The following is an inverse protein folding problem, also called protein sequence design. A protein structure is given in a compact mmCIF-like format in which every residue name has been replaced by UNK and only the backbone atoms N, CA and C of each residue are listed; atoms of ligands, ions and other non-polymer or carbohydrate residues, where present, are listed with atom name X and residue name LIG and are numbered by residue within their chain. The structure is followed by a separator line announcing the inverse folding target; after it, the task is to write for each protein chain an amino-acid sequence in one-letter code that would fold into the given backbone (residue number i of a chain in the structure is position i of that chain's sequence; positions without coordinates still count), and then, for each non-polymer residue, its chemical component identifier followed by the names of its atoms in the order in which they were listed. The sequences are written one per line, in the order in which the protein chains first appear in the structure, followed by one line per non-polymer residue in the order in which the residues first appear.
data_IF_201785411624
#
_entry.id   IF_201785411624
#
_cell.length_a   1.000
_cell.length_b   1.000
_cell.length_c   1.000
_cell.angle_alpha   90.00
_cell.angle_beta   90.00
_cell.angle_gamma   90.00
#
_symmetry.space_group_name_H-M   'P 1'
#
loop_
_entity.id
_entity.type
_entity.pdbx_description
1 polymer ?
#
# COMPACT_ATOMS: atom_id res chain seq x y z
N UNK A 1 -4.78 -14.91 -4.85
CA UNK A 1 -5.80 -13.90 -4.49
C UNK A 1 -7.17 -13.66 -3.89
N UNK A 2 -7.37 -13.00 -3.34
CA UNK A 2 -8.86 -13.22 -3.10
C UNK A 2 -9.86 -12.34 -4.40
N UNK A 3 -11.25 -12.73 -4.16
CA UNK A 3 -12.06 -12.30 -5.06
C UNK A 3 -12.05 -10.66 -4.78
N UNK A 4 -12.13 -10.48 -3.60
CA UNK A 4 -12.32 -8.93 -3.31
C UNK A 4 -10.87 -8.54 -4.17
N UNK A 5 -10.28 -8.94 -3.78
CA UNK A 5 -8.69 -8.16 -4.11
C UNK A 5 -8.29 -7.99 -5.52
N UNK A 6 -9.30 -8.81 -6.33
CA UNK A 6 -9.12 -9.16 -8.08
C UNK A 6 -9.84 -7.82 -8.44
N UNK A 7 -11.10 -7.83 -7.71
CA UNK A 7 -11.96 -6.39 -8.02
C UNK A 7 -11.30 -5.23 -7.97
N UNK A 8 -10.63 -5.16 -6.22
CA UNK A 8 -9.95 -3.86 -6.29
C UNK A 8 -9.27 -3.72 -7.07
N UNK A 9 -7.73 -4.14 -7.66
CA UNK A 9 -6.78 -4.13 -8.85
C UNK A 9 -7.74 -3.64 -9.96
N UNK A 10 -8.57 -4.50 -10.47
CA UNK A 10 -9.14 -4.25 -11.62
C UNK A 10 -9.78 -2.81 -11.39
N UNK A 11 -10.61 -2.29 -10.18
CA UNK A 11 -10.78 -0.79 -10.08
C UNK A 11 -9.99 -0.15 -10.42
N UNK A 12 -9.00 -0.03 -9.52
CA UNK A 12 -7.88 1.05 -9.59
C UNK A 12 -7.13 1.22 -10.45
N UNK A 13 -6.98 0.05 -11.46
CA UNK A 13 -6.33 0.06 -12.83
C UNK A 13 -7.44 0.65 -14.19
N UNK A 14 -8.31 0.62 -13.58
CA UNK A 14 -9.39 1.59 -14.75
C UNK A 14 -9.71 2.79 -14.12
N UNK A 15 -9.52 2.90 -12.98
CA UNK A 15 -9.62 4.54 -12.10
C UNK A 15 -11.15 4.62 -12.08
N UNK A 16 -11.45 3.17 -11.38
CA UNK A 16 -13.19 3.67 -11.24
C UNK A 16 -13.63 3.14 -9.73
N UNK A 17 -14.48 4.32 -9.37
CA UNK A 17 -14.51 4.25 -8.49
C UNK A 17 -15.16 2.58 -7.36
N UNK A 18 -14.53 1.92 -6.05
CA UNK A 18 -15.36 0.94 -5.94
C UNK A 18 -15.51 0.57 -4.25
N UNK A 19 -16.25 0.07 -4.25
CA UNK A 19 -16.96 -0.41 -2.85
C UNK A 19 -17.66 -2.08 -2.51
N UNK A 20 -16.73 -2.59 -1.86
CA UNK A 20 -17.15 -4.19 -1.64
C UNK A 20 -16.78 -4.27 -0.46
N UNK A 21 -17.96 -4.93 0.55
CA UNK A 21 -17.70 -5.37 2.07
C UNK A 21 -16.67 -4.23 2.91
N UNK A 22 -15.92 -4.33 2.99
CA UNK A 22 -14.82 -3.88 3.28
C UNK A 22 -13.66 -3.28 3.00
N UNK A 23 -13.63 -3.05 1.85
CA UNK A 23 -12.68 -2.70 1.17
C UNK A 23 -13.14 -1.37 0.28
N UNK A 24 -12.07 -0.31 -0.26
CA UNK A 24 -13.15 0.51 -1.21
C UNK A 24 -11.87 1.30 -1.79
N UNK A 25 -12.05 1.63 -2.85
CA UNK A 25 -11.11 2.85 -3.25
C UNK A 25 -11.90 4.15 -3.74
N UNK A 26 -11.52 5.29 -3.29
CA UNK A 26 -11.67 6.49 -3.98
C UNK A 26 -10.87 7.07 -4.94
N UNK A 27 -11.46 7.60 -6.05
CA UNK A 27 -10.79 8.17 -6.81
C UNK A 27 -10.82 9.30 -7.52
N UNK A 28 -9.96 10.32 -7.28
CA UNK A 28 -10.01 11.59 -7.37
C UNK A 28 -8.73 11.99 -8.80
N UNK A 29 -8.53 13.41 -9.48
CA UNK A 29 -8.28 13.64 -10.38
C UNK A 29 -6.93 12.87 -10.66
N UNK A 30 -6.20 13.25 -9.36
CA UNK A 30 -4.61 13.47 -9.30
C UNK A 30 -4.48 12.45 -8.17
N UNK A 31 -5.48 11.86 -7.53
CA UNK A 31 -4.91 10.29 -6.67
C UNK A 31 -6.13 9.82 -6.42
N UNK A 32 -5.51 8.10 -6.37
CA UNK A 32 -6.69 6.97 -6.01
C UNK A 32 -6.23 7.01 -4.32
N UNK A 33 -7.05 6.58 -3.24
CA UNK A 33 -7.12 6.36 -2.08
C UNK A 33 -7.66 5.08 -1.70
N UNK A 34 -6.91 4.10 -1.43
CA UNK A 34 -7.09 2.82 -0.76
C UNK A 34 -7.44 2.80 0.63
N UNK A 35 -8.85 2.09 1.26
CA UNK A 35 -9.80 1.76 2.36
C UNK A 35 -9.98 0.80 2.43
N UNK A 36 -9.45 -0.04 3.73
CA UNK A 36 -9.67 -0.87 4.29
C UNK A 36 -10.58 -0.56 6.01
N UNK A 37 -11.60 -1.26 5.99
CA UNK A 37 -12.67 -0.82 7.31
C UNK A 37 -12.81 0.56 7.43
N UNK A 38 -12.90 1.40 6.13
CA UNK A 38 -12.92 3.12 6.47
C UNK A 38 -11.54 3.65 6.78
N UNK A 39 -10.59 2.73 6.99
CA UNK A 39 -8.61 3.38 7.13
C UNK A 39 -8.21 3.14 5.99
N UNK A 40 -7.22 4.55 5.35
CA UNK A 40 -6.59 4.49 4.10
C UNK A 40 -5.36 3.44 4.54
N UNK A 41 -5.24 2.70 3.46
CA UNK A 41 -4.03 1.73 3.58
C UNK A 41 -2.85 1.80 2.08
N UNK A 42 -3.60 2.97 1.32
CA UNK A 42 -2.79 3.27 0.37
C UNK A 42 -3.17 4.63 -0.06
N UNK A 43 -2.14 5.50 -0.71
CA UNK A 43 -2.33 6.99 -1.83
C UNK A 43 -1.96 6.93 -2.91
N UNK A 44 -2.28 6.89 -3.98
CA UNK A 44 -1.33 6.59 -5.17
C UNK A 44 -1.71 8.13 -5.62
N UNK A 45 -0.21 8.57 -5.89
CA UNK A 45 -0.57 10.01 -6.78
C UNK A 45 0.22 9.67 -7.86
N UNK A 46 0.78 11.08 -8.34
CA UNK A 46 1.29 10.99 -9.31
C UNK A 46 2.79 11.01 -9.16
N UNK A 47 3.10 11.50 -8.10
CA UNK A 47 4.52 11.76 -7.22
C UNK A 47 5.04 10.56 -6.70
N UNK A 48 4.06 10.42 -5.73
CA UNK A 48 4.22 9.73 -4.34
C UNK A 48 2.93 8.04 -4.48
N UNK A 49 4.01 7.59 -3.86
CA UNK A 49 2.88 6.20 -3.33
C UNK A 49 2.64 5.81 -2.10
N UNK A 50 1.68 5.47 -1.18
CA UNK A 50 1.84 5.24 -0.16
C UNK A 50 1.50 4.34 0.20
N UNK A 51 1.73 3.03 1.18
CA UNK A 51 1.26 2.15 1.75
C UNK A 51 1.46 2.08 2.96
N UNK A 52 0.40 1.97 4.19
CA UNK A 52 0.41 1.97 5.54
C UNK A 52 -0.76 0.74 5.86
N UNK A 53 0.00 -0.47 7.05
CA UNK A 53 -1.04 -1.30 7.66
C UNK A 53 -2.12 -0.27 8.59
N UNK A 54 -2.08 1.22 8.63
CA UNK A 54 -3.29 1.89 9.56
C UNK A 54 -3.11 1.46 10.98
N UNK A 55 -2.70 0.91 11.62
CA UNK A 55 -2.14 0.50 13.18
C UNK A 55 -2.83 -1.08 12.78
N UNK A 56 -3.64 -1.28 11.69
CA UNK A 56 -3.68 -3.15 12.33
C UNK A 56 -2.61 -4.04 11.67
N UNK A 57 -2.40 -4.49 12.11
CA UNK A 57 -1.07 -5.67 11.67
C UNK A 57 -1.88 -6.68 11.39
N UNK A 58 -2.96 -7.08 10.96
CA UNK A 58 -3.94 -8.20 10.66
C UNK A 58 -3.25 -8.99 8.98
N UNK A 59 -3.49 -10.36 9.19
CA UNK A 59 -3.92 -10.93 8.01
C UNK A 59 -4.20 -10.09 6.89
N UNK A 60 -5.59 -9.52 7.17
CA UNK A 60 -6.54 -8.93 5.85
C UNK A 60 -5.75 -7.60 5.91
N UNK A 61 -5.47 -6.71 6.25
CA UNK A 61 -4.70 -5.56 5.66
C UNK A 61 -2.98 -5.96 5.25
N UNK A 62 -2.32 -7.08 5.58
CA UNK A 62 -1.65 -7.52 4.92
C UNK A 62 -1.53 -8.07 3.71
N UNK A 63 -2.60 -8.70 3.84
CA UNK A 63 -2.88 -9.02 2.00
C UNK A 63 -3.50 -8.07 1.32
N UNK A 64 -3.93 -7.15 1.22
CA UNK A 64 -4.63 -6.28 1.09
C UNK A 64 -3.06 -5.44 0.44
N UNK A 65 -2.12 -4.84 1.36
CA UNK A 65 -0.92 -4.28 0.65
C UNK A 65 0.03 -4.76 -0.21
N UNK A 66 -0.71 -6.00 0.25
CA UNK A 66 0.92 -7.13 -0.53
C UNK A 66 0.15 -6.85 -1.84
N UNK A 67 -0.97 -7.37 -1.95
CA UNK A 67 -1.80 -7.42 -3.56
C UNK A 67 -1.18 -6.17 -4.28
N UNK A 68 -2.02 -4.88 -3.33
CA UNK A 68 -1.50 -3.63 -4.15
C UNK A 68 -0.04 -3.54 -4.65
N UNK A 69 1.07 -3.79 -4.07
CA UNK A 69 2.54 -3.82 -4.09
C UNK A 69 2.64 -4.58 -5.04
N UNK A 70 2.31 -5.87 -5.40
CA UNK A 70 2.52 -6.79 -6.58
C UNK A 70 2.08 -6.76 -7.78
N UNK A 71 0.52 -5.96 -7.93
CA UNK A 71 -0.30 -5.59 -9.24
C UNK A 71 -0.72 -3.88 -8.98
N UNK A 72 -0.49 -3.16 -8.38
CA UNK A 72 -0.90 -1.98 -8.66
C UNK A 72 -0.31 -0.92 -8.79
N UNK A 73 0.97 -0.89 -7.59
CA UNK A 73 1.96 0.26 -7.12
C UNK A 73 3.31 -0.23 -8.53
N UNK A 74 4.33 0.60 -8.28
CA UNK A 74 5.41 1.28 -8.98
C UNK A 74 6.62 0.91 -8.05
N UNK A 75 5.98 1.07 -6.74
CA UNK A 75 6.77 0.83 -5.71
C UNK A 75 7.84 -0.56 -4.99
N UNK A 76 9.28 -0.01 -5.45
CA UNK A 76 9.60 -1.23 -6.07
C UNK A 76 9.98 -2.09 -4.35
N UNK A 77 9.13 -2.30 -3.37
CA UNK A 77 9.04 -3.24 -2.13
C UNK A 77 8.02 -4.40 -1.80
N UNK A 78 8.64 -5.28 -1.14
CA UNK A 78 8.00 -6.27 -0.61
C UNK A 78 7.81 -6.30 1.08
N UNK A 79 6.29 -7.00 1.51
CA UNK A 79 6.69 -7.58 3.12
C UNK A 79 6.50 -8.60 3.12
N UNK A 80 6.27 -8.50 4.57
CA UNK A 80 6.78 -10.25 4.94
C UNK A 80 5.98 -9.75 6.33
N UNK A 81 5.97 -11.02 7.41
CA UNK A 81 5.53 -10.98 8.44
C UNK A 81 6.99 -11.90 9.21
N UNK A 82 7.86 -11.04 10.29
CA UNK A 82 8.77 -12.25 10.72
C UNK A 82 8.68 -10.94 12.53
N UNK A 83 8.38 -12.73 13.34
CA UNK A 83 8.34 -12.46 14.46
C UNK A 83 7.46 -11.83 14.83
N UNK A 84 6.07 -11.89 13.89
CA UNK A 84 4.81 -11.14 14.59
C UNK A 84 4.96 -9.62 14.22
N UNK A 85 6.10 -9.12 13.35
CA UNK A 85 6.27 -7.66 13.11
C UNK A 85 6.30 -7.67 11.63
N UNK A 86 5.52 -6.84 11.08
CA UNK A 86 5.59 -6.08 9.80
C UNK A 86 7.26 -5.77 8.89
N UNK A 87 7.61 -6.48 8.29
CA UNK A 87 9.09 -5.62 7.16
C UNK A 87 8.82 -5.31 5.78
N UNK A 88 9.31 -4.87 5.51
CA UNK A 88 9.43 -4.55 4.20
C UNK A 88 11.09 -4.39 3.59
N UNK A 89 10.84 -4.87 2.38
CA UNK A 89 12.31 -5.21 1.76
C UNK A 89 12.00 -4.07 0.65
N UNK A 90 13.20 -3.26 0.37
CA UNK A 90 13.25 -2.76 -1.12
C UNK A 90 14.23 -3.92 -2.30
N UNK A 91 13.20 -4.38 -3.00
CA UNK A 91 13.37 -4.76 -4.15
C UNK A 91 14.86 -4.81 -4.87
N UNK A 92 15.35 -3.98 -4.88
CA UNK A 92 16.38 -3.08 -5.31
C UNK A 92 17.96 -3.72 -4.49
N UNK A 93 17.52 -3.90 -3.63
CA UNK A 93 18.47 -4.28 -2.24
C UNK A 93 17.95 -5.77 -1.69
N UNK A 94 17.95 -6.74 -1.85
CA UNK A 94 17.11 -7.80 -2.06
C UNK A 94 17.97 -8.69 -0.51
N UNK A 95 17.01 -9.00 0.11
CA UNK A 95 17.25 -9.87 1.31
C UNK A 95 17.98 -8.61 2.75
N UNK A 96 17.95 -7.58 2.37
CA UNK A 96 17.74 -6.57 3.83
C UNK A 96 16.12 -6.32 3.95
N UNK A 97 15.87 -6.57 5.25
CA UNK A 97 14.45 -6.54 5.61
C UNK A 97 14.28 -5.17 7.03
N UNK A 98 13.92 -4.36 6.77
CA UNK A 98 13.43 -3.23 8.10
C UNK A 98 12.26 -3.85 8.69
N UNK A 99 12.26 -3.28 9.51
CA UNK A 99 10.77 -2.83 10.33
C UNK A 99 9.99 -2.16 9.64
N UNK A 100 8.72 -2.37 9.43
CA UNK A 100 7.74 -1.32 9.43
C UNK A 100 6.43 -1.58 10.04
N UNK A 101 6.67 -0.08 11.46
CA UNK A 101 5.52 0.01 12.30
C UNK A 101 4.26 0.46 11.73
N UNK A 102 3.30 -0.44 12.37
CA UNK A 102 1.35 -0.28 12.11
C UNK A 102 1.22 0.51 11.69
N UNK A 103 1.67 1.92 12.39
CA UNK A 103 1.36 3.28 12.16
C UNK A 103 2.21 3.84 11.12
N UNK A 104 3.06 3.56 10.92
CA UNK A 104 3.94 4.35 9.73
C UNK A 104 3.57 4.25 8.34
N UNK A 105 4.16 4.89 7.32
CA UNK A 105 3.86 5.08 6.29
C UNK A 105 5.08 4.99 5.53
N UNK A 106 5.17 4.20 4.30
CA UNK A 106 6.29 3.62 3.15
C UNK A 106 6.20 4.09 2.37
N UNK A 107 6.95 5.13 1.54
CA UNK A 107 6.38 5.88 0.45
C UNK A 107 7.53 5.70 -0.23
N UNK A 108 6.91 5.46 -1.53
CA UNK A 108 7.77 5.32 -2.38
C UNK A 108 7.83 7.00 -3.70
N UNK A 109 8.84 7.55 -3.54
CA UNK A 109 8.86 8.99 -4.42
C UNK A 109 9.09 8.38 -5.87
N UNK A 110 8.53 8.47 -7.33
CA UNK A 110 8.79 8.31 -8.33
C UNK A 110 10.00 8.86 -8.79
N UNK A 111 9.77 10.18 -8.68
CA UNK A 111 11.24 11.21 -9.57
C UNK A 111 12.25 10.83 -9.09
N UNK A 112 12.43 10.98 -7.46
CA UNK A 112 13.82 10.44 -6.71
C UNK A 112 13.94 9.19 -6.45
N UNK A 113 13.15 8.29 -6.84
CA UNK A 113 13.57 6.70 -6.29
C UNK A 113 13.16 6.53 -5.27
N UNK A 114 13.64 7.76 -4.48
CA UNK A 114 13.97 6.84 -2.82
C UNK A 114 12.35 6.23 -2.29
N UNK A 115 12.93 5.05 -1.45
CA UNK A 115 11.96 4.36 -0.45
C UNK A 115 12.19 4.87 0.84
N UNK A 116 11.55 4.74 1.18
CA UNK A 116 11.55 5.31 2.99
C UNK A 116 10.22 5.29 3.73
N UNK A 117 10.38 5.28 5.08
CA UNK A 117 9.36 5.20 6.56
C UNK A 117 9.41 6.60 6.71
N UNK A 118 8.12 7.06 6.72
CA UNK A 118 7.66 8.30 7.44
C UNK A 118 6.91 8.28 8.40
N UNK A 119 6.63 9.17 9.55
CA UNK A 119 5.52 8.87 10.50
C UNK A 119 4.24 9.52 10.11
N UNK A 120 3.89 10.39 8.91
CA UNK A 120 2.79 11.02 8.68
C UNK A 120 2.78 10.91 7.02
N UNK A 121 1.17 10.64 7.05
CA UNK A 121 1.74 10.60 5.14
C UNK A 121 2.14 12.09 4.47
N UNK A 122 2.61 11.61 3.58
CA UNK A 122 3.13 12.89 2.80
C UNK A 122 2.19 13.53 1.45
N UNK A 123 2.60 14.40 1.09
CA UNK A 123 1.52 14.93 -0.12
C UNK A 123 2.17 14.07 -1.10
N UNK A 124 1.00 13.74 -1.97
CA UNK A 124 1.52 12.90 -3.07
C UNK A 124 0.91 13.51 -4.50
#
# INVERSE_FOLDING_TARGET
MRKIEEKMVRAILSRTPFHDDNTAADVAPDFVRVLLHGNMISLIGNRREVVTLAGWNTQTTKSRVHVLLLYVLDMPARIRTHKGACQYEDTRQPDVWHDLPSMSYLVYDKMTKELYVADTCPTV
#
